data_IF_903663987605
#
_entry.id   IF_903663987605
#
_cell.length_a   1.000
_cell.length_b   1.000
_cell.length_c   1.000
_cell.angle_alpha   90.00
_cell.angle_beta   90.00
_cell.angle_gamma   90.00
#
_symmetry.space_group_name_H-M   'P 1'
#
loop_
_entity.id
_entity.type
_entity.pdbx_description
1 polymer ?
#
# COMPACT_ATOMS: atom_id res chain seq x y z
N UNK A 1 12.00 -12.39 -6.90
CA UNK A 1 11.84 -10.54 -6.02
C UNK A 1 12.17 -9.74 -6.43
N UNK A 2 10.89 -9.02 -6.52
CA UNK A 2 11.17 -7.19 -6.46
C UNK A 2 11.59 -6.66 -4.92
N UNK A 3 12.25 -5.68 -4.58
CA UNK A 3 12.24 -4.95 -3.65
C UNK A 3 12.26 -3.56 -4.12
N UNK A 4 11.38 -2.59 -3.70
CA UNK A 4 11.91 -1.05 -3.81
C UNK A 4 11.77 -0.48 -2.47
N UNK A 5 12.11 0.83 -2.80
CA UNK A 5 12.14 1.47 -1.77
C UNK A 5 11.47 3.05 -1.83
N UNK A 6 10.04 3.07 -1.74
CA UNK A 6 9.63 4.03 -1.97
C UNK A 6 8.94 5.19 -0.89
N UNK A 7 9.02 6.59 -1.15
CA UNK A 7 8.76 7.77 0.03
C UNK A 7 7.25 8.53 -0.97
N UNK A 8 6.23 8.70 0.15
CA UNK A 8 5.12 9.60 -0.21
C UNK A 8 5.28 10.24 0.60
N UNK A 9 5.10 11.95 0.30
CA UNK A 9 4.57 13.46 1.30
C UNK A 9 3.77 12.72 1.83
N UNK A 10 3.28 13.55 2.87
CA UNK A 10 1.97 13.86 3.58
C UNK A 10 0.91 13.68 2.81
N UNK A 11 -0.33 12.62 2.94
CA UNK A 11 -1.41 12.96 2.24
C UNK A 11 -1.13 12.07 0.57
N UNK A 12 0.03 11.62 0.32
CA UNK A 12 0.19 11.47 -1.10
C UNK A 12 -0.16 9.75 -0.77
N UNK A 13 -0.78 8.77 -1.71
CA UNK A 13 -1.55 7.67 -1.70
C UNK A 13 -1.04 7.42 -3.12
N UNK A 14 -1.47 5.50 -2.96
CA UNK A 14 -1.46 4.89 -4.76
C UNK A 14 -3.00 5.05 -4.75
N UNK A 15 -3.35 4.50 -6.39
CA UNK A 15 -4.17 3.91 -6.72
C UNK A 15 -4.62 3.15 -6.15
N UNK A 16 -6.09 2.26 -6.09
CA UNK A 16 -6.15 1.05 -5.39
C UNK A 16 -5.88 0.04 -7.02
N UNK A 17 -5.27 -0.86 -5.59
CA UNK A 17 -4.30 -2.04 -6.62
C UNK A 17 -4.13 -3.47 -6.28
N UNK A 18 -4.00 -4.54 -6.86
CA UNK A 18 -4.23 -5.73 -6.41
C UNK A 18 -2.51 -5.98 -7.15
N UNK A 19 -1.76 -7.33 -5.72
CA UNK A 19 -0.94 -8.10 -6.21
C UNK A 19 -0.87 -9.77 -6.27
N UNK A 20 -1.18 -9.97 -7.67
CA UNK A 20 -0.71 -11.67 -7.86
C UNK A 20 -0.45 -12.41 -6.84
N UNK A 21 0.73 -12.21 -6.77
CA UNK A 21 1.12 -13.05 -5.53
C UNK A 21 1.35 -12.25 -4.08
N UNK A 22 0.71 -10.97 -4.16
CA UNK A 22 0.69 -10.91 -2.74
C UNK A 22 1.88 -9.36 -2.71
N UNK A 23 1.78 -8.63 -1.91
CA UNK A 23 3.19 -8.00 -1.33
C UNK A 23 3.10 -7.85 0.31
N UNK A 24 4.38 -7.75 0.30
CA UNK A 24 5.13 -7.09 2.04
C UNK A 24 5.59 -5.89 1.83
N UNK A 25 4.87 -5.00 2.81
CA UNK A 25 5.28 -3.62 3.56
C UNK A 25 6.36 -3.60 4.48
N UNK A 26 7.66 -2.51 4.68
CA UNK A 26 7.91 -2.78 5.91
C UNK A 26 8.37 -1.00 5.84
N UNK A 27 7.70 -0.86 7.34
CA UNK A 27 7.69 1.11 7.13
C UNK A 27 9.07 1.13 7.77
N UNK A 28 10.06 1.94 6.75
CA UNK A 28 11.08 2.58 7.71
C UNK A 28 11.19 3.92 8.62
N UNK A 29 10.70 4.65 7.55
CA UNK A 29 10.27 5.74 8.18
C UNK A 29 8.86 6.19 7.90
N UNK A 30 8.48 7.39 9.42
CA UNK A 30 6.88 8.12 9.01
C UNK A 30 5.75 7.43 9.55
N UNK A 31 4.75 7.64 9.08
CA UNK A 31 3.67 7.10 9.02
C UNK A 31 2.95 6.80 7.87
N UNK A 32 2.55 5.15 7.60
CA UNK A 32 1.54 4.94 6.71
C UNK A 32 0.15 4.43 7.24
N UNK A 33 -0.78 4.47 5.62
CA UNK A 33 -1.95 4.53 6.17
C UNK A 33 -2.41 3.04 4.94
N UNK A 34 -3.02 2.38 5.21
CA UNK A 34 -2.93 1.01 4.08
C UNK A 34 -4.67 0.92 4.51
N UNK A 35 -5.37 1.00 3.66
CA UNK A 35 -7.00 0.32 3.51
C UNK A 35 -6.97 -0.84 2.33
N UNK A 36 -8.20 -1.00 2.70
CA UNK A 36 -8.77 -2.38 1.85
C UNK A 36 -10.32 -1.85 1.74
N UNK A 37 -10.81 -2.36 0.43
CA UNK A 37 -12.24 -2.60 0.20
C UNK A 37 -13.35 -2.34 0.84
N UNK A 38 -13.24 -3.52 2.14
CA UNK A 38 -14.16 -3.33 3.32
C UNK A 38 -14.22 -2.38 4.27
N UNK A 39 -13.44 -1.01 3.84
CA UNK A 39 -13.29 0.29 4.24
C UNK A 39 -12.34 0.49 5.37
N UNK A 40 -11.88 -1.25 6.12
CA UNK A 40 -10.65 -0.94 6.53
C UNK A 40 -9.09 -0.36 6.48
N UNK A 41 -8.91 0.78 7.54
CA UNK A 41 -7.67 1.23 7.57
C UNK A 41 -6.97 1.12 8.34
N UNK A 42 -5.58 1.13 8.57
CA UNK A 42 -5.01 0.54 9.26
C UNK A 42 -3.21 1.52 9.09
N UNK A 43 -3.02 2.06 10.87
CA UNK A 43 -2.00 2.62 10.83
C UNK A 43 -0.60 2.07 11.28
N UNK A 44 0.42 1.90 10.30
CA UNK A 44 1.41 1.44 10.36
C UNK A 44 2.90 2.30 10.51
N UNK A 45 4.02 2.36 11.30
CA UNK A 45 4.83 3.22 11.93
C UNK A 45 6.42 2.71 11.64
N UNK A 46 7.23 3.06 11.43
CA UNK A 46 8.56 2.74 11.18
C UNK A 46 8.79 1.54 11.95
N UNK A 47 9.34 0.39 11.73
CA UNK A 47 9.58 -1.09 11.72
C UNK A 47 9.24 -2.11 11.72
N UNK A 48 6.78 -1.68 11.54
CA UNK A 48 6.45 -2.63 11.20
C UNK A 48 6.37 -2.77 10.02
N UNK A 49 5.64 -4.14 9.55
CA UNK A 49 5.47 -4.56 8.64
C UNK A 49 3.38 -4.85 8.52
N UNK A 50 3.67 -4.95 6.92
CA UNK A 50 2.10 -4.83 6.93
C UNK A 50 2.16 -6.39 5.69
N UNK A 51 1.45 -6.93 5.50
CA UNK A 51 1.34 -7.81 4.84
C UNK A 51 0.14 -7.78 3.82
N UNK A 52 -0.32 -7.76 2.57
CA UNK A 52 -1.31 -7.73 1.71
C UNK A 52 -1.13 -8.75 1.25
N UNK A 53 -2.42 -9.64 1.37
CA UNK A 53 -2.40 -11.02 0.52
C UNK A 53 -2.60 -10.91 -0.96
N UNK A 54 -2.46 -11.90 -1.71
CA UNK A 54 -2.72 -12.07 -3.20
C UNK A 54 -4.26 -11.74 -3.25
N UNK A 55 -4.34 -11.01 -4.66
CA UNK A 55 -5.55 -10.77 -5.18
C UNK A 55 -6.12 -9.78 -4.42
N UNK A 56 -5.67 -9.10 -3.08
CA UNK A 56 -6.77 -7.75 -2.64
C UNK A 56 -6.51 -6.99 -2.84
N UNK A 57 -7.62 -6.18 -3.32
CA UNK A 57 -7.46 -4.84 -3.56
C UNK A 57 -7.43 -3.96 -2.33
N UNK A 58 -6.23 -3.33 -2.36
CA UNK A 58 -5.87 -2.35 -1.28
C UNK A 58 -4.83 -0.91 -1.92
N UNK A 59 -4.93 0.09 -0.96
CA UNK A 59 -4.18 1.51 -1.56
C UNK A 59 -3.12 1.57 -0.18
N UNK A 60 -1.70 1.96 -0.49
CA UNK A 60 -1.23 2.60 0.87
C UNK A 60 -0.93 3.92 0.21
N UNK A 61 -0.40 4.66 1.67
CA UNK A 61 0.42 5.99 1.72
C UNK A 61 0.56 6.63 2.89
N UNK A 62 0.99 7.62 2.64
CA UNK A 62 1.27 8.48 3.75
C UNK A 62 0.18 8.88 4.60
N UNK A 63 -0.15 8.98 6.20
CA UNK A 63 -0.80 9.91 6.73
C UNK A 63 -1.11 11.24 6.37
N UNK A 64 -2.06 12.34 7.09
CA UNK A 64 -2.49 13.28 6.39
C UNK A 64 -1.10 14.31 6.84
N UNK A 65 -0.32 13.76 8.23
CA UNK A 65 0.22 14.81 8.66
C UNK A 65 1.95 14.57 8.75
N UNK A 66 2.00 13.35 8.33
CA UNK A 66 3.53 12.69 7.96
C UNK A 66 3.67 12.36 6.84
N UNK A 67 5.24 11.96 6.27
CA UNK A 67 5.41 11.77 5.03
C UNK A 67 5.63 10.10 5.67
N UNK A 68 5.98 9.03 4.77
CA UNK A 68 6.42 8.12 4.98
C UNK A 68 7.28 6.90 3.78
N UNK A 69 7.94 6.31 4.41
CA UNK A 69 8.99 5.65 3.56
C UNK A 69 8.70 3.94 3.94
N UNK A 70 8.51 3.29 2.89
CA UNK A 70 8.41 1.76 3.07
C UNK A 70 9.31 1.01 1.87
N UNK A 71 9.61 -0.46 2.36
CA UNK A 71 10.04 -0.99 1.42
C UNK A 71 8.99 -1.63 0.73
N UNK A 72 8.85 -2.14 -0.26
CA UNK A 72 7.82 -2.92 -0.91
C UNK A 72 8.91 -4.06 -1.64
N UNK A 73 8.40 -5.51 -0.54
CA UNK A 73 8.55 -6.55 -1.52
C UNK A 73 7.83 -7.71 -2.05
N UNK A 74 7.54 -8.15 -3.33
CA UNK A 74 6.51 -8.30 -4.11
C UNK A 74 7.75 -9.71 -5.01
N UNK A 75 6.75 -10.93 -5.14
CA UNK A 75 7.63 -11.72 -6.38
C UNK A 75 7.06 -11.76 -7.14
N UNK A 76 7.55 -11.89 -8.16
CA UNK A 76 6.92 -11.62 -9.96
C UNK A 76 6.29 -12.85 -10.47
N UNK A 77 4.68 -12.40 -10.67
CA UNK A 77 4.06 -13.30 -11.47
C UNK A 77 4.60 -14.22 -12.44
N UNK A 78 3.95 -15.26 -13.20
CA UNK A 78 4.66 -16.11 -14.18
C UNK A 78 4.11 -14.85 -15.22
N UNK A 79 3.34 -14.46 -15.76
CA UNK A 79 3.14 -13.19 -16.69
C UNK A 79 3.60 -11.90 -16.22
N UNK A 80 4.72 -11.27 -16.51
CA UNK A 80 5.01 -10.21 -15.80
C UNK A 80 3.60 -8.96 -15.59
N UNK A 81 2.54 -8.86 -16.66
CA UNK A 81 1.74 -7.94 -16.86
C UNK A 81 0.83 -7.92 -15.72
N UNK A 82 0.74 -9.40 -15.16
CA UNK A 82 -0.27 -9.55 -14.20
C UNK A 82 -0.25 -9.84 -12.67
N UNK A 83 1.31 -9.06 -12.62
CA UNK A 83 2.10 -9.15 -11.09
C UNK A 83 1.50 -8.17 -10.33
N UNK A 84 1.11 -7.10 -11.07
CA UNK A 84 0.70 -5.84 -10.08
C UNK A 84 -1.15 -5.14 -11.18
N UNK A 85 -1.73 -5.32 -10.54
CA UNK A 85 -2.89 -4.81 -11.26
C UNK A 85 -3.31 -4.00 -10.75
N UNK A 86 -3.45 -2.50 -11.63
CA UNK A 86 -3.48 -1.32 -11.51
C UNK A 86 -5.07 -0.44 -11.62
N UNK A 87 -6.01 -0.13 -10.96
CA UNK A 87 -7.39 0.17 -10.68
C UNK A 87 -7.67 1.54 -10.39
N UNK A 88 -8.58 2.30 -10.17
CA UNK A 88 -9.12 3.52 -10.11
C UNK A 88 -8.37 4.05 -8.86
N UNK A 89 -7.85 5.33 -9.04
CA UNK A 89 -7.45 6.42 -8.02
C UNK A 89 -8.20 6.21 -6.67
N UNK A 90 -7.86 6.49 -5.99
CA UNK A 90 -8.50 6.38 -4.30
C UNK A 90 -9.39 8.06 -4.34
N UNK A 91 -10.64 8.34 -3.77
CA UNK A 91 -10.84 9.42 -3.60
C UNK A 91 -10.57 9.82 -2.07
N UNK A 92 -10.93 11.35 -1.71
CA UNK A 92 -10.69 11.68 -0.51
C UNK A 92 -11.73 11.06 0.94
N UNK A 93 -12.92 11.24 0.55
CA UNK A 93 -14.03 10.32 0.93
C UNK A 93 -12.85 8.44 1.29
N UNK A 94 -12.70 7.91 0.49
CA UNK A 94 -12.65 6.91 0.70
C UNK A 94 -11.17 6.91 1.57
N UNK A 95 -10.10 7.56 1.41
CA UNK A 95 -8.73 7.59 2.45
C UNK A 95 -9.14 8.49 3.74
N UNK A 96 -10.30 8.75 3.68
CA UNK A 96 -10.61 9.79 5.52
C UNK A 96 -11.70 8.84 5.93
N UNK A 97 -11.92 8.08 5.53
CA UNK A 97 -13.48 6.46 5.66
C UNK A 97 -12.20 5.91 7.16
N UNK A 98 -13.75 5.89 8.19
CA UNK A 98 -13.27 5.31 9.71
C UNK A 98 -13.54 4.12 9.35
N UNK A 99 -12.83 2.87 9.65
CA UNK A 99 -13.45 1.76 9.99
C UNK A 99 -14.62 1.29 10.69
#
# INVERSE_FOLDING_TARGET
>A
MIVAKVRFAPGSRTAWHSHALGQTLHITQGIAWIGTRSGDRIEATAGQTVYCPPNEEHWHGASPDSFMEHLAMLDNAEDPATTTTWLEHISDAEYFAQP
#
